data_IF_068209660685
#
_entry.id   IF_068209660685
#
_cell.length_a   1.000
_cell.length_b   1.000
_cell.length_c   1.000
_cell.angle_alpha   90.00
_cell.angle_beta   90.00
_cell.angle_gamma   90.00
#
_symmetry.space_group_name_H-M   'P 1'
#
loop_
_entity.id
_entity.type
_entity.pdbx_description
1 polymer ?
#
# COMPACT_ATOMS: atom_id res chain seq x y z
N UNK A 1 -87.09 -79.96 8.73
CA UNK A 1 -86.47 -80.11 7.39
C UNK A 1 -86.03 -78.51 6.48
N UNK A 2 -87.77 -77.89 6.30
CA UNK A 2 -87.71 -76.83 5.44
C UNK A 2 -86.90 -75.73 5.84
N UNK A 3 -87.58 -75.60 7.32
CA UNK A 3 -87.03 -74.43 8.62
C UNK A 3 -85.30 -74.20 8.66
N UNK A 4 -84.19 -75.41 8.85
CA UNK A 4 -83.40 -75.30 8.94
C UNK A 4 -82.62 -75.03 7.67
N UNK A 5 -82.93 -75.54 6.27
CA UNK A 5 -81.83 -75.48 5.39
C UNK A 5 -82.42 -73.86 5.46
N UNK A 6 -83.54 -73.31 5.80
CA UNK A 6 -83.39 -71.52 5.23
C UNK A 6 -82.65 -70.74 6.32
N UNK A 7 -82.75 -71.27 7.51
CA UNK A 7 -81.48 -70.57 8.26
C UNK A 7 -80.39 -71.01 7.83
N UNK A 8 -79.43 -72.14 7.34
CA UNK A 8 -78.68 -72.06 6.75
C UNK A 8 -78.20 -71.23 5.97
N UNK A 9 -79.00 -70.86 4.92
CA UNK A 9 -78.64 -70.22 3.63
C UNK A 9 -78.95 -68.86 4.05
N UNK A 10 -79.09 -68.40 4.73
CA UNK A 10 -79.85 -66.60 5.41
C UNK A 10 -78.22 -66.51 6.05
N UNK A 11 -77.61 -67.35 7.10
CA UNK A 11 -76.75 -67.43 7.68
C UNK A 11 -75.24 -67.18 6.56
N UNK A 12 -75.13 -68.13 5.35
CA UNK A 12 -74.12 -68.01 4.74
C UNK A 12 -74.06 -66.92 3.68
N UNK A 13 -75.38 -66.31 3.40
CA UNK A 13 -75.54 -65.16 2.67
C UNK A 13 -75.10 -64.37 3.45
N UNK A 14 -75.21 -64.16 4.85
CA UNK A 14 -74.78 -63.17 5.34
C UNK A 14 -72.99 -62.38 5.75
N UNK A 15 -72.99 -63.76 5.92
CA UNK A 15 -71.40 -64.15 5.68
C UNK A 15 -70.47 -64.15 5.10
N UNK A 16 -71.27 -64.25 3.35
CA UNK A 16 -70.69 -63.89 2.47
C UNK A 16 -70.67 -62.35 2.20
N UNK A 17 -72.21 -61.48 2.89
CA UNK A 17 -72.00 -59.86 2.77
C UNK A 17 -71.19 -59.25 3.44
N UNK A 18 -70.67 -59.86 4.83
CA UNK A 18 -69.54 -59.96 5.36
C UNK A 18 -67.95 -59.84 5.50
N UNK A 19 -67.70 -60.57 4.12
CA UNK A 19 -66.41 -60.72 3.79
C UNK A 19 -66.67 -60.18 2.46
N UNK A 20 -67.37 -59.98 1.95
CA UNK A 20 -67.55 -59.07 0.82
C UNK A 20 -67.01 -57.68 0.86
N UNK A 21 -68.03 -56.86 2.23
CA UNK A 21 -67.65 -55.89 2.76
C UNK A 21 -65.89 -55.79 3.31
N UNK A 22 -65.62 -56.76 4.16
CA UNK A 22 -64.53 -56.81 4.40
C UNK A 22 -63.02 -57.00 3.19
N UNK A 23 -63.52 -57.38 2.29
CA UNK A 23 -62.46 -57.44 1.16
C UNK A 23 -62.95 -55.83 0.28
N UNK A 24 -63.77 -55.09 0.31
CA UNK A 24 -63.80 -53.72 -0.36
C UNK A 24 -63.09 -52.95 0.74
N UNK A 25 -62.88 -52.93 1.86
CA UNK A 25 -62.44 -51.97 3.11
C UNK A 25 -60.87 -52.42 2.56
N UNK A 26 -60.16 -53.56 2.85
CA UNK A 26 -58.70 -54.27 2.47
C UNK A 26 -58.43 -53.29 0.91
N UNK A 27 -59.14 -53.72 0.05
CA UNK A 27 -59.01 -53.25 -1.08
C UNK A 27 -58.87 -51.53 -1.47
N UNK A 28 -59.98 -50.85 -0.54
CA UNK A 28 -59.59 -49.46 -0.10
C UNK A 28 -58.74 -49.13 0.38
N UNK A 29 -57.98 -49.66 1.50
CA UNK A 29 -56.88 -49.25 1.60
C UNK A 29 -55.62 -49.43 1.86
N UNK A 30 -55.74 -50.81 0.91
CA UNK A 30 -54.85 -51.09 -0.42
C UNK A 30 -54.43 -49.75 -1.09
N UNK A 31 -55.38 -49.22 -1.99
CA UNK A 31 -55.22 -48.21 -3.09
C UNK A 31 -54.71 -46.61 -1.92
N UNK A 32 -54.91 -46.22 -1.01
CA UNK A 32 -54.55 -45.69 -0.19
C UNK A 32 -53.28 -45.93 0.01
N UNK A 33 -52.91 -46.90 0.34
CA UNK A 33 -51.33 -47.00 0.65
C UNK A 33 -50.76 -46.94 -0.16
N UNK A 34 -51.27 -47.39 -1.53
CA UNK A 34 -50.51 -47.28 -3.04
C UNK A 34 -50.29 -45.32 -3.43
N UNK A 35 -51.58 -45.30 -2.85
CA UNK A 35 -51.49 -43.55 -3.18
C UNK A 35 -50.13 -43.02 -2.77
N UNK A 36 -50.25 -43.48 -1.22
CA UNK A 36 -49.34 -42.60 0.05
C UNK A 36 -47.95 -43.12 -0.48
N UNK A 37 -48.02 -44.26 -0.96
CA UNK A 37 -46.33 -44.42 -1.02
C UNK A 37 -45.64 -43.68 -2.15
N UNK A 38 -46.61 -43.78 -3.85
CA UNK A 38 -46.53 -42.72 -5.02
C UNK A 38 -45.99 -41.61 -4.35
N UNK A 39 -46.55 -40.94 -3.44
CA UNK A 39 -46.36 -39.31 -3.08
C UNK A 39 -45.52 -38.99 -2.37
N UNK A 40 -44.96 -40.16 -1.33
CA UNK A 40 -43.73 -40.32 -0.79
C UNK A 40 -42.29 -40.63 -1.61
N UNK A 41 -42.46 -41.14 -3.07
CA UNK A 41 -41.49 -41.85 -3.47
C UNK A 41 -41.36 -40.10 -4.28
N UNK A 42 -42.67 -39.55 -4.97
CA UNK A 42 -41.88 -38.32 -6.14
C UNK A 42 -41.36 -37.09 -4.47
N UNK A 43 -41.64 -37.10 -3.44
CA UNK A 43 -41.44 -36.62 -2.60
C UNK A 43 -39.81 -36.87 -2.15
N UNK A 44 -39.41 -37.44 -2.07
CA UNK A 44 -38.60 -38.49 -2.05
C UNK A 44 -37.43 -38.02 -3.03
N UNK A 45 -37.81 -38.17 -4.54
CA UNK A 45 -37.07 -38.10 -5.63
C UNK A 45 -36.64 -36.49 -5.31
N UNK A 46 -37.72 -35.30 -5.21
CA UNK A 46 -37.85 -33.94 -4.72
C UNK A 46 -36.46 -33.33 -4.08
N UNK A 47 -36.49 -34.30 -2.73
CA UNK A 47 -35.59 -34.48 -1.86
C UNK A 47 -34.33 -34.32 -2.33
N UNK A 48 -34.32 -35.85 -2.58
CA UNK A 48 -33.04 -36.05 -3.59
C UNK A 48 -31.83 -35.01 -4.50
N UNK A 49 -32.87 -34.35 -5.18
CA UNK A 49 -32.62 -33.35 -6.51
C UNK A 49 -31.99 -32.71 -5.50
N UNK A 50 -32.81 -31.72 -4.20
CA UNK A 50 -32.94 -30.63 -3.22
C UNK A 50 -31.03 -30.67 -2.86
N UNK A 51 -30.80 -31.89 -2.26
CA UNK A 51 -29.66 -32.20 -1.60
C UNK A 51 -28.84 -32.01 -2.53
N UNK A 52 -28.94 -32.50 -3.61
CA UNK A 52 -27.62 -32.78 -4.61
C UNK A 52 -27.47 -31.02 -5.43
N UNK A 53 -28.11 -30.53 -5.33
CA UNK A 53 -28.36 -28.92 -5.79
C UNK A 53 -27.24 -28.47 -4.56
N UNK A 54 -27.80 -28.26 -3.07
CA UNK A 54 -26.73 -27.74 -2.19
C UNK A 54 -25.83 -28.21 -1.84
N UNK A 55 -25.20 -29.78 -2.29
CA UNK A 55 -24.23 -29.91 -2.36
C UNK A 55 -23.33 -29.21 -3.13
N UNK A 56 -23.39 -29.56 -4.19
CA UNK A 56 -22.82 -28.52 -5.65
C UNK A 56 -22.93 -26.87 -5.18
N UNK A 57 -23.64 -26.61 -4.60
CA UNK A 57 -23.39 -25.03 -4.00
C UNK A 57 -22.44 -24.69 -3.24
N UNK A 58 -22.72 -25.84 -2.35
CA UNK A 58 -21.83 -25.74 -1.00
C UNK A 58 -20.68 -25.80 -1.61
N UNK A 59 -20.01 -26.86 -2.90
CA UNK A 59 -18.51 -27.31 -3.10
C UNK A 59 -18.64 -25.90 -3.59
N UNK A 60 -19.66 -25.16 -4.95
CA UNK A 60 -19.09 -23.55 -5.18
C UNK A 60 -18.41 -23.02 -4.23
N UNK A 61 -19.02 -22.67 -3.11
CA UNK A 61 -19.10 -21.68 -2.38
C UNK A 61 -17.46 -22.47 -1.53
N UNK A 62 -17.22 -23.47 -1.55
CA UNK A 62 -16.02 -23.83 -0.77
C UNK A 62 -15.11 -23.44 -1.78
N UNK A 63 -14.87 -23.90 -2.79
CA UNK A 63 -14.02 -23.57 -3.85
C UNK A 63 -13.56 -21.66 -4.18
N UNK A 64 -14.49 -21.16 -3.42
CA UNK A 64 -14.28 -19.53 -3.62
C UNK A 64 -13.76 -19.17 -2.83
N UNK A 65 -14.48 -19.77 -1.37
CA UNK A 65 -13.43 -19.65 -0.56
C UNK A 65 -11.88 -19.64 -0.08
N UNK A 66 -11.90 -20.83 -0.53
CA UNK A 66 -10.09 -21.19 -0.46
C UNK A 66 -9.57 -20.55 -1.69
N UNK A 67 -9.93 -19.81 -3.07
CA UNK A 67 -9.30 -19.09 -3.82
C UNK A 67 -9.25 -17.84 -2.94
N UNK A 68 -10.42 -16.83 -2.58
CA UNK A 68 -10.68 -15.62 -1.81
C UNK A 68 -9.08 -15.73 -0.80
N UNK A 69 -8.93 -16.94 0.13
CA UNK A 69 -7.96 -16.98 1.29
C UNK A 69 -6.87 -17.34 1.16
N UNK A 70 -6.78 -17.75 -0.75
CA UNK A 70 -5.33 -17.85 -1.03
C UNK A 70 -5.00 -16.51 -1.13
N UNK A 71 -5.35 -15.65 -2.29
CA UNK A 71 -5.12 -14.42 -2.32
C UNK A 71 -5.25 -13.28 -1.19
N UNK A 72 -6.03 -13.59 -0.27
CA UNK A 72 -5.87 -12.74 0.96
C UNK A 72 -4.47 -13.14 1.74
N UNK A 73 -3.87 -14.62 1.60
CA UNK A 73 -3.00 -14.67 1.97
C UNK A 73 -0.92 -14.30 1.49
N UNK A 74 -1.61 -14.00 0.03
CA UNK A 74 -0.24 -13.67 -1.55
C UNK A 74 -0.36 -11.86 -0.26
N UNK A 75 -0.81 -11.21 -0.74
CA UNK A 75 -1.28 -10.05 -0.34
C UNK A 75 -0.86 -9.88 1.04
N UNK A 76 -1.31 -10.68 2.10
CA UNK A 76 -0.36 -10.58 3.53
C UNK A 76 1.12 -10.93 3.34
N UNK A 77 1.21 -11.53 2.72
CA UNK A 77 3.23 -11.84 2.48
C UNK A 77 3.74 -10.86 1.63
N UNK A 78 2.94 -10.10 0.88
CA UNK A 78 3.66 -9.12 -0.02
C UNK A 78 3.53 -7.72 0.80
N UNK A 79 2.26 -7.84 1.99
CA UNK A 79 2.56 -6.21 2.91
C UNK A 79 3.34 -6.70 3.75
N UNK A 80 3.50 -8.27 4.39
CA UNK A 80 5.24 -8.30 5.22
C UNK A 80 6.02 -7.69 4.80
N UNK A 81 6.38 -8.46 3.23
CA UNK A 81 7.74 -7.92 2.23
C UNK A 81 7.77 -6.51 2.48
N UNK A 82 6.88 -5.71 2.25
CA UNK A 82 7.06 -4.20 2.20
C UNK A 82 7.64 -3.46 3.13
N UNK A 83 6.60 -3.83 4.31
CA UNK A 83 7.19 -4.07 5.83
C UNK A 83 8.40 -3.62 6.05
N UNK A 84 8.58 -5.08 6.02
CA UNK A 84 10.42 -5.27 5.80
C UNK A 84 11.43 -4.33 5.37
N UNK A 85 11.11 -4.06 4.34
CA UNK A 85 11.72 -3.51 3.19
C UNK A 85 11.89 -1.64 3.96
N UNK A 86 10.99 -1.33 4.24
CA UNK A 86 10.72 0.16 5.03
C UNK A 86 11.40 0.58 6.36
N UNK A 87 11.08 -1.32 7.05
CA UNK A 87 12.20 -1.16 8.44
C UNK A 87 13.64 -1.21 8.11
N UNK A 88 14.01 -1.92 7.19
CA UNK A 88 15.14 -1.83 6.68
C UNK A 88 15.88 -0.65 6.20
N UNK A 89 15.08 0.31 5.39
CA UNK A 89 15.50 1.30 4.92
C UNK A 89 15.66 2.58 5.91
N UNK A 90 14.45 2.52 6.75
CA UNK A 90 14.80 3.19 7.94
C UNK A 90 16.05 2.73 8.71
N UNK A 91 16.47 1.91 9.15
CA UNK A 91 17.76 1.68 9.82
C UNK A 91 18.95 1.58 9.14
N UNK A 92 18.82 1.97 7.68
CA UNK A 92 20.17 1.82 6.71
C UNK A 92 20.29 3.25 6.80
N UNK A 93 18.96 4.18 6.23
CA UNK A 93 18.92 5.56 6.99
C UNK A 93 19.68 6.03 8.16
N UNK A 94 19.31 5.54 9.16
CA UNK A 94 19.58 6.02 10.79
C UNK A 94 21.54 5.31 10.70
N UNK A 95 21.61 4.08 10.44
CA UNK A 95 23.14 4.36 10.16
C UNK A 95 24.01 5.18 9.45
N UNK A 96 23.59 5.67 8.03
CA UNK A 96 24.28 6.70 7.27
C UNK A 96 23.88 8.19 8.15
N UNK A 97 22.83 8.72 8.81
CA UNK A 97 23.14 9.85 9.71
C UNK A 97 23.96 9.86 10.41
N UNK A 98 24.19 8.33 11.32
CA UNK A 98 25.45 8.01 12.48
C UNK A 98 26.59 8.35 11.77
N UNK A 99 26.85 7.71 10.50
CA UNK A 99 28.33 8.06 10.20
C UNK A 99 28.07 9.35 9.66
N UNK A 100 27.30 10.00 8.99
CA UNK A 100 27.64 11.65 8.63
C UNK A 100 27.79 12.73 10.31
N UNK A 101 27.47 12.03 10.99
CA UNK A 101 27.40 12.88 12.14
C UNK A 101 28.49 12.25 12.68
N UNK A 102 29.27 11.09 12.51
CA UNK A 102 30.92 10.93 13.12
C UNK A 102 31.73 11.87 12.00
N UNK A 103 31.61 11.90 10.83
CA UNK A 103 32.88 12.46 10.26
C UNK A 103 32.23 14.10 10.29
N UNK A 104 31.18 14.69 11.24
CA UNK A 104 30.99 15.90 10.89
C UNK A 104 31.94 16.86 12.64
N UNK A 105 32.06 15.28 13.33
CA UNK A 105 32.35 15.58 14.55
C UNK A 105 33.98 15.42 13.81
N UNK A 106 34.60 14.71 13.42
CA UNK A 106 35.74 14.63 13.13
C UNK A 106 35.98 15.48 11.88
N UNK A 107 36.51 16.33 11.37
CA UNK A 107 36.02 17.74 10.67
C UNK A 107 35.95 18.72 11.06
N UNK A 108 35.40 18.87 12.51
CA UNK A 108 35.38 19.61 13.60
C UNK A 108 36.54 19.53 14.27
N UNK A 109 36.85 18.29 14.81
CA UNK A 109 38.09 18.28 15.46
C UNK A 109 39.27 18.78 15.12
N UNK A 110 39.49 18.42 13.43
CA UNK A 110 40.68 18.55 12.60
C UNK A 110 40.55 20.23 12.77
N UNK A 111 39.24 21.40 12.67
CA UNK A 111 39.27 22.64 12.63
C UNK A 111 39.87 23.17 13.94
N UNK A 112 39.11 22.15 14.80
CA UNK A 112 39.82 23.04 16.45
C UNK A 112 41.20 22.91 16.67
N UNK A 113 42.03 21.98 15.85
CA UNK A 113 43.49 21.86 15.90
C UNK A 113 43.94 22.87 14.83
N UNK A 114 43.45 23.25 13.76
CA UNK A 114 43.93 23.81 12.61
C UNK A 114 43.90 25.18 13.68
N UNK A 115 42.83 25.39 13.88
CA UNK A 115 42.67 26.72 14.33
C UNK A 115 44.14 27.28 15.94
N UNK A 116 44.66 26.46 16.30
CA UNK A 116 45.04 26.19 17.66
C UNK A 116 46.56 26.11 17.11
N UNK A 117 46.87 25.11 15.48
CA UNK A 117 48.37 25.75 15.59
C UNK A 117 48.40 26.94 14.82
N UNK A 118 47.61 27.90 13.89
CA UNK A 118 47.43 29.13 13.73
C UNK A 118 48.29 30.06 14.78
N UNK A 119 47.46 29.88 15.90
CA UNK A 119 47.35 30.69 17.42
C UNK A 119 49.15 30.60 17.96
N UNK A 120 49.43 29.17 17.21
CA UNK A 120 50.99 28.89 18.04
C UNK A 120 51.72 30.00 17.20
N UNK A 121 51.51 29.67 15.70
CA UNK A 121 52.68 30.31 14.73
C UNK A 121 52.82 32.12 14.89
N UNK A 122 51.30 32.65 15.03
CA UNK A 122 51.13 34.05 15.05
C UNK A 122 51.66 34.40 16.79
N UNK A 123 51.99 33.27 17.55
CA UNK A 123 52.41 33.98 18.45
C UNK A 123 53.96 34.05 18.46
N UNK A 124 54.64 32.84 18.20
CA UNK A 124 55.75 32.67 17.55
C UNK A 124 56.29 34.30 16.54
N UNK A 125 55.59 34.33 15.24
CA UNK A 125 55.36 35.86 14.71
C UNK A 125 55.83 37.29 15.37
N UNK A 126 54.83 37.12 17.00
CA UNK A 126 54.53 38.26 17.57
C UNK A 126 56.34 38.93 18.17
N UNK A 127 57.19 37.75 18.63
CA UNK A 127 58.36 38.09 19.11
C UNK A 127 59.66 38.74 18.53
N UNK A 128 59.41 38.76 16.88
CA UNK A 128 60.20 39.43 16.08
C UNK A 128 59.98 40.86 15.57
N UNK A 129 58.88 41.43 16.92
CA UNK A 129 58.37 42.82 15.68
C UNK A 129 58.45 43.48 16.70
N UNK A 130 59.35 43.79 17.51
CA UNK A 130 59.59 45.30 18.71
C UNK A 130 60.45 46.17 18.54
N UNK A 131 61.28 46.08 17.13
CA UNK A 131 62.39 46.59 16.98
C UNK A 131 62.29 47.36 15.53
N UNK A 132 61.42 48.69 15.30
CA UNK A 132 61.72 49.33 14.12
C UNK A 132 60.86 50.46 13.99
N UNK A 133 61.71 51.79 14.13
CA UNK A 133 61.42 53.14 13.70
C UNK A 133 62.61 53.67 12.96
N UNK A 134 63.15 53.05 12.94
CA UNK A 134 64.85 53.85 11.81
C UNK A 134 64.29 53.55 10.27
N UNK A 135 63.82 52.59 10.05
CA UNK A 135 64.20 51.98 8.85
C UNK A 135 63.48 52.34 7.64
N UNK A 136 62.26 53.06 7.78
CA UNK A 136 61.84 53.81 6.80
C UNK A 136 62.66 54.43 5.65
N UNK A 137 63.39 55.01 5.78
CA UNK A 137 64.49 56.22 5.36
C UNK A 137 65.39 55.21 4.25
N UNK A 138 66.21 54.55 5.14
CA UNK A 138 66.84 53.35 4.22
C UNK A 138 66.15 52.69 3.58
N UNK A 139 64.58 52.22 3.88
CA UNK A 139 63.89 51.36 2.77
C UNK A 139 63.60 51.81 1.78
N UNK A 140 63.25 53.33 1.41
CA UNK A 140 62.73 53.67 0.39
C UNK A 140 64.08 54.36 -0.18
N UNK A 141 64.97 54.63 0.04
CA UNK A 141 66.52 54.39 -1.16
C UNK A 141 66.97 52.99 -1.32
N UNK A 142 66.95 52.23 -0.79
CA UNK A 142 66.76 50.68 -0.70
C UNK A 142 65.53 50.40 -2.22
N UNK A 143 64.54 50.46 -2.01
CA UNK A 143 63.56 50.49 -2.66
C UNK A 143 63.59 50.77 -3.86
N UNK A 144 64.10 52.09 -4.44
CA UNK A 144 64.39 52.89 -5.59
C UNK A 144 65.70 52.09 -6.13
N UNK A 145 66.67 51.88 -5.12
CA UNK A 145 68.06 50.57 -6.02
C UNK A 145 67.36 49.63 -6.76
N UNK A 146 66.71 49.00 -5.47
CA UNK A 146 66.22 47.45 -6.22
C UNK A 146 64.77 47.94 -7.61
N UNK A 147 64.57 48.85 -7.71
CA UNK A 147 63.99 48.93 -8.93
C UNK A 147 64.44 49.22 -9.97
N UNK A 148 65.53 49.89 -10.08
CA UNK A 148 66.42 50.36 -10.73
C UNK A 148 67.00 49.47 -11.11
N UNK A 149 67.30 48.37 -10.19
CA UNK A 149 68.40 47.21 -10.66
C UNK A 149 67.32 45.94 -10.97
N UNK A 150 65.44 45.67 -11.01
CA UNK A 150 65.12 45.19 -11.29
C UNK A 150 64.47 45.80 -12.55
N UNK A 151 64.97 47.19 -13.35
CA UNK A 151 64.05 47.65 -14.61
C UNK A 151 65.82 47.53 -15.36
N UNK A 152 67.06 46.88 -14.69
CA UNK A 152 68.12 46.05 -15.85
C UNK A 152 68.00 45.24 -15.80
N UNK A 153 67.93 44.05 -14.51
CA UNK A 153 67.61 42.73 -14.74
C UNK A 153 66.26 42.17 -15.85
N UNK A 154 65.29 43.08 -15.98
CA UNK A 154 63.92 43.21 -16.88
C UNK A 154 64.83 43.24 -18.09
N UNK A 155 65.85 43.99 -18.36
CA UNK A 155 66.09 44.42 -19.84
C UNK A 155 67.38 43.10 -20.58
N UNK A 156 68.01 42.63 -19.40
CA UNK A 156 69.10 41.35 -19.58
C UNK A 156 68.45 40.17 -19.22
N UNK A 157 67.24 39.99 -19.46
CA UNK A 157 66.93 38.76 -19.08
C UNK A 157 67.43 37.82 -20.35
N UNK A 158 67.81 36.84 -20.22
CA UNK A 158 68.45 35.75 -21.41
C UNK A 158 67.23 35.14 -22.00
N UNK A 159 67.04 35.28 -23.28
CA UNK A 159 65.85 34.48 -23.86
C UNK A 159 64.87 33.59 -23.51
N UNK A 160 66.41 32.54 -23.31
CA UNK A 160 65.09 31.58 -22.78
C UNK A 160 64.53 31.66 -21.43
N UNK A 161 65.17 32.09 -20.43
CA UNK A 161 64.42 32.59 -19.33
C UNK A 161 63.05 33.41 -19.65
N UNK A 162 63.22 34.46 -20.68
CA UNK A 162 61.61 34.90 -20.92
C UNK A 162 60.55 34.12 -21.59
N UNK A 163 61.19 33.46 -22.11
CA UNK A 163 60.05 32.22 -22.97
C UNK A 163 59.76 30.75 -21.81
N UNK A 164 60.53 30.57 -21.14
CA UNK A 164 59.88 29.78 -19.78
C UNK A 164 58.89 30.32 -18.91
N UNK A 165 59.51 32.20 -18.93
CA UNK A 165 58.24 32.73 -18.28
C UNK A 165 56.97 32.89 -18.41
N UNK A 166 57.18 33.21 -20.52
CA UNK A 166 55.41 33.27 -20.74
C UNK A 166 55.34 31.81 -20.96
N UNK A 167 56.05 30.45 -21.18
CA UNK A 167 54.97 29.05 -21.43
C UNK A 167 54.96 28.80 -20.08
N UNK A 168 55.28 29.21 -18.33
CA UNK A 168 54.88 29.83 -17.27
C UNK A 168 53.37 30.33 -17.21
N UNK A 169 53.22 31.29 -18.17
CA UNK A 169 52.12 32.49 -17.45
C UNK A 169 51.39 31.61 -18.23
N UNK A 170 51.02 31.53 -19.61
CA UNK A 170 50.49 30.10 -20.35
C UNK A 170 49.87 29.68 -19.62
N UNK A 171 50.17 28.52 -19.15
CA UNK A 171 49.91 27.21 -18.22
C UNK A 171 49.11 27.57 -17.15
N UNK A 172 49.38 28.76 -16.71
CA UNK A 172 48.55 29.32 -15.40
C UNK A 172 47.61 29.85 -15.87
N UNK A 173 46.93 30.51 -16.86
CA UNK A 173 46.05 31.19 -17.42
C UNK A 173 45.38 29.71 -17.66
N UNK A 174 45.82 28.63 -18.54
CA UNK A 174 45.07 27.66 -18.79
C UNK A 174 44.10 26.96 -18.06
N UNK A 175 45.43 26.54 -16.32
CA UNK A 175 44.69 26.00 -15.58
C UNK A 175 43.80 26.90 -14.86
N UNK A 176 43.91 28.21 -14.97
CA UNK A 176 42.99 29.00 -14.50
C UNK A 176 41.36 28.80 -14.98
N UNK A 177 41.38 28.59 -16.61
CA UNK A 177 40.51 27.65 -17.57
C UNK A 177 39.62 26.65 -17.07
N UNK A 178 40.69 25.95 -16.84
CA UNK A 178 39.84 24.88 -16.42
C UNK A 178 39.40 24.74 -15.01
N UNK A 179 39.53 25.25 -14.44
CA UNK A 179 39.51 25.64 -13.12
C UNK A 179 37.98 26.28 -13.20
N UNK A 180 37.35 27.20 -14.06
CA UNK A 180 36.81 28.02 -14.28
C UNK A 180 35.80 27.15 -14.52
N UNK A 181 36.05 26.07 -15.74
CA UNK A 181 35.28 25.36 -16.63
C UNK A 181 34.67 24.28 -15.33
N UNK A 182 35.46 23.44 -14.47
CA UNK A 182 34.95 22.37 -13.35
C UNK A 182 34.17 22.96 -12.25
N UNK A 183 34.28 24.14 -12.17
CA UNK A 183 33.19 24.95 -10.98
C UNK A 183 31.92 25.09 -11.65
N UNK A 184 32.03 25.70 -13.39
CA UNK A 184 30.80 25.80 -13.84
C UNK A 184 30.17 24.32 -13.82
N UNK A 185 30.74 23.19 -14.22
CA UNK A 185 30.24 21.65 -14.52
C UNK A 185 29.96 21.10 -13.25
N UNK A 186 30.50 21.72 -11.91
CA UNK A 186 30.09 21.35 -10.80
C UNK A 186 28.33 22.00 -10.18
N UNK A 187 28.52 23.20 -10.62
CA UNK A 187 27.52 24.13 -10.64
C UNK A 187 26.08 23.61 -11.65
N UNK A 188 26.34 22.85 -12.63
CA UNK A 188 25.42 22.00 -13.68
C UNK A 188 24.79 20.99 -12.61
N UNK A 189 26.13 19.94 -12.34
CA UNK A 189 25.81 18.74 -11.61
C UNK A 189 24.31 18.96 -10.39
N UNK A 190 24.69 20.60 -9.86
CA UNK A 190 24.23 20.68 -8.35
C UNK A 190 22.39 21.26 -8.81
N UNK A 191 22.58 21.99 -9.85
CA UNK A 191 21.51 22.29 -10.58
C UNK A 191 20.79 21.21 -10.66
N UNK A 192 21.02 20.09 -11.88
CA UNK A 192 20.17 18.87 -11.97
C UNK A 192 20.13 18.02 -11.03
N UNK A 193 21.00 17.80 -9.94
CA UNK A 193 20.38 17.17 -8.66
C UNK A 193 19.62 17.64 -8.24
N UNK A 194 19.51 19.25 -7.60
CA UNK A 194 18.36 20.08 -7.44
C UNK A 194 17.15 19.42 -8.05
N UNK A 195 17.45 20.07 -9.29
CA UNK A 195 15.76 19.84 -10.17
C UNK A 195 15.23 18.52 -10.06
N UNK A 196 16.02 17.18 -9.99
CA UNK A 196 15.52 16.00 -9.90
C UNK A 196 14.70 15.64 -8.31
N UNK A 197 15.68 16.12 -7.21
CA UNK A 197 15.30 16.06 -6.06
C UNK A 197 13.71 17.00 -5.48
N UNK A 198 13.80 18.12 -6.26
CA UNK A 198 12.03 19.13 -6.47
C UNK A 198 11.46 18.16 -6.53
N UNK A 199 11.51 17.59 -8.35
CA UNK A 199 10.48 16.84 -9.07
C UNK A 199 10.43 15.14 -8.17
N UNK A 200 11.19 14.63 -7.03
CA UNK A 200 10.88 13.54 -6.70
C UNK A 200 9.81 14.25 -5.75
N UNK A 201 10.58 15.23 -4.75
CA UNK A 201 9.50 15.59 -3.80
C UNK A 201 7.60 15.88 -4.51
N UNK A 202 8.08 16.71 -5.52
CA UNK A 202 6.34 16.67 -5.93
C UNK A 202 5.49 15.78 -6.46
N UNK A 203 6.32 14.65 -6.70
CA UNK A 203 5.65 13.43 -7.12
C UNK A 203 5.49 12.67 -5.60
N UNK A 204 6.20 12.70 -4.78
CA UNK A 204 5.88 12.12 -3.35
C UNK A 204 4.74 12.66 -2.50
N UNK A 205 4.38 14.46 -2.70
CA UNK A 205 3.70 14.97 -2.35
C UNK A 205 2.25 14.75 -3.11
N UNK A 206 1.90 14.54 -3.83
CA UNK A 206 1.39 13.78 -5.08
C UNK A 206 0.43 12.89 -5.17
N UNK A 207 1.20 11.72 -4.17
CA UNK A 207 0.69 10.18 -3.86
C UNK A 207 0.56 10.47 -2.65
N UNK A 208 0.89 11.30 -1.70
CA UNK A 208 0.59 11.03 -0.48
C UNK A 208 -0.43 11.58 -0.48
N UNK A 209 -0.88 12.90 -1.30
CA UNK A 209 -2.49 13.61 -1.00
C UNK A 209 -3.41 12.21 -2.08
N UNK A 210 -2.96 11.56 -3.01
CA UNK A 210 -3.61 10.07 -3.52
C UNK A 210 -4.13 9.61 -2.28
N UNK A 211 -3.21 9.09 -1.92
CA UNK A 211 -3.18 8.20 -0.57
C UNK A 211 -3.88 8.42 0.34
N UNK A 212 -3.95 9.72 0.77
CA UNK A 212 -4.67 10.30 1.83
C UNK A 212 -6.31 10.21 1.70
N UNK A 213 -6.37 10.64 -0.01
CA UNK A 213 -7.83 10.69 -0.43
C UNK A 213 -8.68 9.41 -0.13
N UNK A 214 -7.77 8.22 -1.07
CA UNK A 214 -7.94 7.13 -0.99
C UNK A 214 -8.39 6.29 0.46
N UNK A 215 -7.20 6.72 1.35
CA UNK A 215 -7.74 5.86 3.25
C UNK A 215 -8.96 6.12 3.91
N UNK A 216 -8.99 7.59 3.21
CA UNK A 216 -9.72 8.42 4.58
C UNK A 216 -11.79 8.60 3.79
N UNK A 217 -11.65 8.64 2.58
CA UNK A 217 -13.28 8.53 2.21
C UNK A 217 -13.62 7.39 1.85
N UNK A 218 -12.47 6.08 1.78
CA UNK A 218 -13.37 5.24 0.46
C UNK A 218 -14.49 4.13 1.55
N UNK A 219 -13.81 3.76 3.21
CA UNK A 219 -14.28 2.73 3.92
C UNK A 219 -15.35 3.49 4.82
N UNK A 220 -15.22 4.16 5.12
CA UNK A 220 -16.44 5.31 6.36
C UNK A 220 -17.35 5.39 5.71
N UNK A 221 -17.27 6.22 4.50
CA UNK A 221 -18.73 6.40 3.19
C UNK A 221 -19.56 5.61 2.91
N UNK A 222 -18.36 4.25 2.94
CA UNK A 222 -19.41 2.82 2.42
C UNK A 222 -20.09 2.40 2.93
N UNK A 223 -19.40 2.04 4.71
CA UNK A 223 -20.11 1.28 5.65
C UNK A 223 -21.12 2.91 5.91
N UNK A 224 -20.83 3.70 5.95
CA UNK A 224 -22.37 4.85 6.29
C UNK A 224 -23.31 4.79 5.76
N UNK A 225 -23.62 4.46 4.15
CA UNK A 225 -24.31 5.03 3.01
C UNK A 225 -25.08 3.15 2.85
N UNK A 226 -23.80 1.89 3.49
CA UNK A 226 -24.79 0.65 3.45
C UNK A 226 -25.56 1.18 4.58
N UNK A 227 -25.02 1.34 5.61
CA UNK A 227 -26.01 1.58 6.96
C UNK A 227 -27.40 2.05 6.47
N UNK A 228 -27.37 3.26 5.99
CA UNK A 228 -28.26 4.06 5.60
C UNK A 228 -29.35 3.08 4.62
N UNK A 229 -29.04 2.96 3.71
CA UNK A 229 -29.25 2.10 2.91
C UNK A 229 -30.14 0.67 3.80
N UNK A 230 -29.41 -0.07 4.60
CA UNK A 230 -29.82 -1.48 5.90
C UNK A 230 -31.20 -0.53 6.62
N UNK A 231 -30.94 0.49 6.67
CA UNK A 231 -31.83 1.56 7.72
C UNK A 231 -33.21 1.30 7.25
N UNK A 232 -33.29 2.35 5.57
CA UNK A 232 -33.95 2.08 4.84
C UNK A 232 -34.93 1.17 4.09
N UNK A 233 -34.14 0.14 4.07
CA UNK A 233 -34.98 -1.68 4.09
C UNK A 233 -35.80 -2.06 5.50
N UNK A 234 -34.98 -2.10 6.25
CA UNK A 234 -35.91 -2.17 7.59
C UNK A 234 -37.28 -1.72 7.93
N UNK A 235 -36.84 0.08 7.59
CA UNK A 235 -38.14 0.53 7.41
C UNK A 235 -38.81 0.45 6.26
N UNK A 236 -38.64 0.03 5.01
CA UNK A 236 -39.57 -0.19 3.70
C UNK A 236 -40.44 -2.18 4.66
N UNK A 237 -39.71 -2.44 5.33
CA UNK A 237 -39.79 -4.39 5.31
C UNK A 237 -40.73 -3.48 6.51
N UNK A 238 -40.65 -2.86 7.34
CA UNK A 238 -42.26 -2.55 8.15
C UNK A 238 -43.20 -2.12 7.46
N UNK A 239 -43.29 -1.29 6.73
CA UNK A 239 -43.93 -0.67 5.87
C UNK A 239 -44.93 -1.95 5.28
N UNK A 240 -44.31 -2.46 4.74
CA UNK A 240 -45.04 -3.34 4.27
C UNK A 240 -46.13 -4.21 4.50
N UNK A 241 -44.88 -4.81 5.68
CA UNK A 241 -45.42 -5.76 7.06
C UNK A 241 -47.05 -5.19 7.48
N UNK A 242 -46.95 -3.79 7.60
CA UNK A 242 -48.50 -3.19 8.08
C UNK A 242 -49.50 -2.93 7.06
N UNK A 243 -48.92 -3.21 5.82
CA UNK A 243 -50.00 -2.83 4.63
C UNK A 243 -50.73 -4.49 4.42
N UNK A 244 -49.35 -5.69 4.28
CA UNK A 244 -50.35 -7.19 4.19
C UNK A 244 -50.66 -7.11 5.59
N UNK A 245 -50.59 -7.25 6.60
CA UNK A 245 -50.99 -7.53 7.57
C UNK A 245 -52.96 -6.52 8.00
N UNK A 246 -52.77 -5.39 7.41
CA UNK A 246 -54.18 -4.65 7.06
C UNK A 246 -55.22 -5.20 5.83
N UNK A 247 -54.47 -5.70 4.90
CA UNK A 247 -54.90 -6.61 4.23
C UNK A 247 -55.62 -7.83 4.61
N UNK A 248 -54.45 -8.28 5.21
CA UNK A 248 -55.33 -10.12 5.52
C UNK A 248 -56.21 -9.65 6.54
N UNK A 249 -56.41 -9.24 7.32
CA UNK A 249 -57.63 -8.87 8.31
C UNK A 249 -59.14 -8.36 7.03
N UNK A 250 -58.70 -7.56 6.35
CA UNK A 250 -60.35 -7.05 5.64
C UNK A 250 -60.36 -7.63 4.46
N UNK A 251 -59.50 -8.21 3.49
CA UNK A 251 -59.93 -8.83 2.50
C UNK A 251 -58.44 -9.39 1.98
N UNK A 252 -58.24 -11.18 2.32
CA UNK A 252 -57.23 -11.91 2.12
C UNK A 252 -57.08 -12.73 1.10
N UNK A 253 -57.78 -12.44 -0.22
CA UNK A 253 -58.58 -13.31 -1.52
C UNK A 253 -57.38 -12.22 -2.52
N UNK A 254 -57.23 -10.90 -2.25
CA UNK A 254 -56.33 -10.14 -2.78
C UNK A 254 -55.31 -10.44 -3.21
N UNK A 255 -54.35 -11.61 -1.82
CA UNK A 255 -52.95 -11.62 -2.15
C UNK A 255 -52.87 -13.12 -2.51
N UNK A 256 -54.01 -13.71 -3.06
CA UNK A 256 -53.86 -14.75 -4.02
C UNK A 256 -53.26 -14.41 -5.33
N UNK A 257 -52.22 -15.27 -5.30
CA UNK A 257 -51.13 -14.97 -6.60
C UNK A 257 -52.16 -16.03 -7.61
N UNK A 258 -53.06 -15.68 -8.71
CA UNK A 258 -53.47 -16.39 -9.76
C UNK A 258 -52.25 -16.65 -10.68
N UNK A 259 -52.20 -17.88 -11.18
CA UNK A 259 -51.28 -18.23 -12.27
C UNK A 259 -52.00 -18.34 -13.55
#
# INVERSE_FOLDING_TARGET
MDGELRRHREAFNKLERDKNTQIEILNNRMQQLEVENMEMLVSMSKLKTQTEKLDEEKQRMTDKLEDTSLRLKDEMDLYKKMMDKLRQNRNDYQREREAMQELIEELRRELEHLQLYKLEVERMGRIRRSSISLSDFTTRTRESELEQEMKRLKQDVPPDLQQRACASAQLYVENQRLREQNEELNGQIISLSLHEAKNLIATQTKAQSLAAEIENASRDQLMDALKEQEEINIRLRQYMDKIILSILDHNPSILEIKY
#
